data_IF_921789881834
#
_entry.id   IF_921789881834
#
_cell.length_a   1.000
_cell.length_b   1.000
_cell.length_c   1.000
_cell.angle_alpha   90.00
_cell.angle_beta   90.00
_cell.angle_gamma   90.00
#
_symmetry.space_group_name_H-M   'P 1'
#
loop_
_entity.id
_entity.type
_entity.pdbx_description
1 polymer ?
#
# COMPACT_ATOMS: atom_id res chain seq x y z
N UNK A 1 7.43 -15.09 -2.88
CA UNK A 1 8.52 -13.61 -3.30
C UNK A 1 8.57 -12.26 -2.85
N UNK A 2 9.19 -11.83 -1.23
CA UNK A 2 8.94 -10.35 -1.38
C UNK A 2 10.14 -9.21 -1.65
N UNK A 3 9.72 -8.14 -1.79
CA UNK A 3 10.74 -7.20 -2.73
C UNK A 3 10.03 -5.75 -2.12
N UNK A 4 11.69 -5.19 -1.43
CA UNK A 4 11.15 -3.87 -0.86
C UNK A 4 11.81 -2.85 -1.81
N UNK A 5 11.50 -1.54 -2.16
CA UNK A 5 12.47 -0.56 -2.96
C UNK A 5 12.36 0.77 -1.52
N UNK A 6 13.76 1.10 -1.21
CA UNK A 6 14.29 1.48 -0.78
C UNK A 6 15.90 2.69 -1.28
N UNK A 7 15.62 4.01 -0.92
CA UNK A 7 16.11 5.02 -1.48
C UNK A 7 15.89 6.22 -1.53
N UNK A 8 16.59 7.64 -1.75
CA UNK A 8 15.74 8.94 -1.59
C UNK A 8 14.39 9.61 -2.42
N UNK A 9 14.38 10.60 -1.75
CA UNK A 9 12.88 10.79 -2.65
C UNK A 9 13.63 11.58 -4.03
N UNK A 10 12.93 11.20 -5.23
CA UNK A 10 12.92 11.27 -6.66
C UNK A 10 14.48 9.66 -7.32
N UNK A 11 14.93 9.22 -6.65
CA UNK A 11 15.59 8.08 -6.86
C UNK A 11 14.78 7.00 -8.17
N UNK A 12 13.18 7.44 -8.17
CA UNK A 12 12.74 6.62 -9.12
C UNK A 12 12.08 4.96 -8.88
N UNK A 13 12.04 5.37 -7.18
CA UNK A 13 11.45 3.61 -6.70
C UNK A 13 10.32 3.13 -6.80
N UNK A 14 9.30 4.15 -7.28
CA UNK A 14 7.73 3.47 -7.35
C UNK A 14 7.88 3.47 -8.97
N UNK A 15 8.52 4.08 -9.75
CA UNK A 15 8.74 3.58 -11.20
C UNK A 15 8.98 2.16 -11.24
N UNK A 16 10.38 2.16 -10.23
CA UNK A 16 10.69 0.63 -10.57
C UNK A 16 10.04 -0.34 -10.14
N UNK A 17 9.46 -0.05 -8.93
CA UNK A 17 8.63 -1.07 -8.40
C UNK A 17 7.00 -1.80 -8.87
N UNK A 18 6.92 -0.25 -9.56
CA UNK A 18 5.31 -0.23 -10.30
C UNK A 18 5.35 -1.15 -11.61
N UNK A 19 7.26 -0.67 -12.52
CA UNK A 19 7.56 -1.86 -13.86
C UNK A 19 7.29 -2.87 -13.55
N UNK A 20 8.08 -3.40 -12.06
CA UNK A 20 9.27 -5.07 -11.88
C UNK A 20 7.27 -5.42 -11.69
N UNK A 21 6.44 -5.23 -10.84
CA UNK A 21 5.13 -5.74 -10.31
C UNK A 21 4.36 -6.27 -12.02
N UNK A 22 4.03 -4.64 -12.93
CA UNK A 22 3.82 -5.17 -14.21
C UNK A 22 4.48 -6.32 -15.42
N UNK A 23 5.50 -6.86 -15.11
CA UNK A 23 6.54 -7.53 -15.57
C UNK A 23 5.83 -9.10 -14.97
N UNK A 24 6.60 -8.86 -13.34
CA UNK A 24 5.99 -10.16 -12.91
C UNK A 24 4.77 -10.72 -12.79
N UNK A 25 3.69 -9.79 -12.99
CA UNK A 25 1.94 -9.88 -13.04
C UNK A 25 1.83 -10.55 -14.80
N UNK A 26 2.59 -9.93 -15.64
CA UNK A 26 2.39 -10.89 -16.94
C UNK A 26 2.93 -11.75 -16.90
N UNK A 27 3.81 -12.42 -16.27
CA UNK A 27 4.57 -14.39 -16.19
C UNK A 27 3.44 -14.80 -15.31
N UNK A 28 2.61 -14.59 -15.05
CA UNK A 28 1.07 -15.49 -14.44
C UNK A 28 1.32 -15.54 -12.95
N UNK A 29 2.21 -15.08 -12.43
CA UNK A 29 2.24 -14.28 -11.02
C UNK A 29 1.04 -13.94 -10.16
N UNK A 30 0.91 -13.89 -9.30
CA UNK A 30 -0.37 -13.22 -8.60
C UNK A 30 0.95 -12.14 -7.40
N UNK A 31 0.41 -10.92 -7.74
CA UNK A 31 1.21 -9.81 -7.36
C UNK A 31 0.11 -8.45 -6.53
N UNK A 32 0.88 -8.58 -4.80
CA UNK A 32 0.38 -7.73 -3.92
C UNK A 32 1.56 -6.76 -4.36
N UNK A 33 0.44 -5.55 -4.58
CA UNK A 33 1.70 -4.29 -4.32
C UNK A 33 1.22 -3.59 -3.43
N UNK A 34 2.04 -2.54 -2.53
CA UNK A 34 2.10 -2.33 -1.23
C UNK A 34 2.86 -0.59 -1.48
N UNK A 35 1.86 0.37 -1.32
CA UNK A 35 2.30 1.86 -1.74
C UNK A 35 2.47 2.21 -0.15
N UNK A 36 3.81 2.58 0.07
CA UNK A 36 3.91 3.27 1.85
C UNK A 36 4.41 4.53 1.74
N UNK A 37 4.23 5.02 0.77
CA UNK A 37 5.22 6.76 0.48
C UNK A 37 3.93 7.39 0.43
N UNK A 38 4.30 8.42 1.70
CA UNK A 38 3.20 9.33 2.23
C UNK A 38 2.46 10.35 1.09
N UNK A 39 3.58 10.12 -0.09
CA UNK A 39 2.44 10.30 -1.40
C UNK A 39 2.22 9.60 -2.60
N UNK A 40 1.24 8.60 -2.61
CA UNK A 40 1.58 7.21 -3.03
C UNK A 40 1.23 7.63 -4.67
N UNK A 41 1.82 6.85 -5.09
CA UNK A 41 2.10 6.87 -6.72
C UNK A 41 2.27 5.93 -7.44
N UNK A 42 2.48 4.75 -6.84
CA UNK A 42 2.35 3.32 -7.35
C UNK A 42 1.02 2.89 -8.22
N UNK A 43 -0.20 3.48 -7.93
CA UNK A 43 -1.09 2.93 -8.76
C UNK A 43 -0.88 3.70 -9.97
N UNK A 44 -0.87 4.65 -9.86
CA UNK A 44 -0.63 5.98 -11.79
C UNK A 44 0.31 4.38 -12.33
N UNK A 45 1.29 4.37 -11.50
CA UNK A 45 2.91 3.69 -12.49
C UNK A 45 2.48 1.69 -12.58
N UNK A 46 1.27 1.91 -11.60
CA UNK A 46 1.09 -0.01 -12.39
C UNK A 46 -0.31 0.17 -13.67
N UNK A 47 -0.38 1.53 -13.80
CA UNK A 47 -1.44 1.77 -15.15
C UNK A 47 -2.91 1.56 -14.54
N UNK A 48 -3.63 1.68 -13.35
CA UNK A 48 -4.96 2.89 -12.71
C UNK A 48 -5.06 3.49 -13.15
N UNK A 49 -6.40 3.92 -13.52
CA UNK A 49 -6.94 5.34 -14.53
C UNK A 49 -6.68 6.12 -12.88
N UNK A 50 -6.61 7.13 -13.67
CA UNK A 50 -6.18 7.89 -12.82
C UNK A 50 -7.94 8.57 -11.57
N UNK A 51 -8.94 8.58 -12.53
CA UNK A 51 -10.31 8.35 -11.58
C UNK A 51 -10.28 7.01 -10.72
N UNK A 52 -10.24 5.59 -11.11
CA UNK A 52 -10.25 4.48 -9.96
C UNK A 52 -8.83 5.02 -8.71
N UNK A 53 -7.83 5.53 -9.11
CA UNK A 53 -6.97 6.32 -8.34
C UNK A 53 -7.13 6.70 -7.06
N UNK A 54 -8.29 8.23 -7.73
CA UNK A 54 -8.77 9.03 -6.98
C UNK A 54 -9.50 8.46 -6.11
N UNK A 55 -10.43 7.09 -6.07
CA UNK A 55 -11.61 6.53 -5.35
C UNK A 55 -10.57 4.86 -4.68
N UNK A 56 -9.10 5.43 -4.32
CA UNK A 56 -8.60 4.33 -3.24
C UNK A 56 -9.16 4.66 -1.93
N UNK A 57 -9.65 3.35 -1.32
CA UNK A 57 -9.93 3.93 0.27
C UNK A 57 -8.03 3.93 0.90
N UNK A 58 -7.70 4.13 1.47
CA UNK A 58 -6.55 3.76 2.38
C UNK A 58 -6.30 3.15 3.15
N UNK A 59 -5.90 2.27 3.86
CA UNK A 59 -5.92 1.57 5.18
C UNK A 59 -5.06 3.07 5.92
N UNK A 60 -6.17 2.59 7.35
CA UNK A 60 -6.07 3.76 8.16
C UNK A 60 -4.91 3.24 9.16
N UNK A 61 -4.29 4.25 9.78
CA UNK A 61 -3.11 3.78 11.40
C UNK A 61 -4.10 2.56 12.29
N UNK A 62 -5.27 3.03 12.23
CA UNK A 62 -6.31 2.49 13.61
C UNK A 62 -6.15 1.11 13.06
N UNK A 63 -6.05 0.49 12.15
CA UNK A 63 -6.17 -1.23 11.32
C UNK A 63 -5.24 -1.99 12.70
N UNK A 64 -4.07 -1.10 13.22
CA UNK A 64 -3.08 -2.11 13.61
C UNK A 64 -3.59 -1.06 15.36
N UNK A 65 -3.42 -2.20 16.36
CA UNK A 65 -3.95 -1.73 17.43
C UNK A 65 -2.64 -2.55 18.15
N UNK A 66 -2.14 -1.74 19.69
CA UNK A 66 -1.41 -2.29 20.41
C UNK A 66 -1.74 -2.95 21.55
N UNK A 67 -1.64 -4.21 21.99
CA UNK A 67 -1.96 -5.46 22.70
C UNK A 67 -1.07 -5.78 23.42
N UNK A 68 -1.59 -5.82 24.59
CA UNK A 68 0.10 -6.92 25.83
C UNK A 68 -0.82 -8.32 25.58
N UNK A 69 0.43 -8.85 24.92
CA UNK A 69 0.38 -10.49 24.77
C UNK A 69 0.37 -11.04 26.29
N UNK A 70 0.60 -12.49 25.97
CA UNK A 70 0.25 -13.13 28.24
C UNK A 70 1.63 -13.43 28.49
N UNK A 71 2.57 -12.40 28.15
CA UNK A 71 3.84 -12.20 29.04
C UNK A 71 4.57 -10.76 29.22
N UNK A 72 3.20 -9.84 28.92
CA UNK A 72 2.98 -8.28 29.17
C UNK A 72 3.73 -7.72 28.17
N UNK A 73 4.10 -8.24 27.13
CA UNK A 73 4.71 -7.55 26.16
C UNK A 73 3.74 -7.11 24.97
N UNK A 74 4.00 -5.83 24.47
CA UNK A 74 3.55 -4.95 23.34
C UNK A 74 3.48 -5.36 22.31
N UNK A 75 2.60 -5.92 21.99
CA UNK A 75 2.40 -6.01 20.24
C UNK A 75 1.56 -5.66 19.41
N UNK A 76 1.85 -5.55 18.17
CA UNK A 76 0.78 -4.92 16.91
C UNK A 76 -0.20 -6.11 16.55
N UNK A 77 -0.86 -5.98 16.80
CA UNK A 77 -1.91 -6.79 16.38
C UNK A 77 -2.92 -6.51 15.42
N UNK A 78 -3.16 -7.01 13.96
CA UNK A 78 -4.59 -6.51 13.59
C UNK A 78 -5.66 -6.44 13.81
N UNK A 79 -6.54 -5.58 13.91
CA UNK A 79 -8.26 -5.55 14.37
C UNK A 79 -9.23 -6.12 13.45
N UNK A 80 -8.50 -6.22 12.12
CA UNK A 80 -9.15 -6.60 11.04
C UNK A 80 -8.74 -8.45 10.57
N UNK A 81 -9.65 -8.98 9.69
CA UNK A 81 -9.28 -10.02 8.89
C UNK A 81 -8.61 -9.38 7.73
N UNK A 82 -8.05 -10.82 7.05
CA UNK A 82 -7.27 -10.63 5.54
C UNK A 82 -8.42 -10.19 5.11
N UNK A 83 -9.24 -10.62 4.63
CA UNK A 83 -10.61 -10.66 3.63
C UNK A 83 -11.09 -9.43 3.79
N UNK A 84 -11.35 -8.72 5.60
CA UNK A 84 -11.79 -7.42 5.41
C UNK A 84 -11.15 -6.59 4.48
N UNK A 85 -10.21 -6.54 5.17
CA UNK A 85 -8.75 -5.97 4.27
C UNK A 85 -8.77 -5.81 3.01
N UNK A 86 -8.99 -6.54 2.45
CA UNK A 86 -9.18 -6.77 0.78
C UNK A 86 -10.29 -6.45 0.42
N UNK A 87 -11.34 -6.85 0.91
CA UNK A 87 -12.39 -6.08 1.04
C UNK A 87 -12.97 -4.06 0.54
N UNK A 88 -12.09 -3.79 1.86
CA UNK A 88 -12.46 -2.60 1.90
C UNK A 88 -11.28 -1.57 1.33
N UNK A 89 -10.34 -2.39 1.66
CA UNK A 89 -8.99 -1.52 0.93
C UNK A 89 -8.03 -1.77 -0.21
N UNK A 90 -8.81 -2.74 -0.74
CA UNK A 90 -7.88 -4.06 -1.57
C UNK A 90 -8.58 -3.19 -2.88
N UNK A 91 -7.73 -2.60 -3.94
CA UNK A 91 -8.24 -1.82 -5.23
C UNK A 91 -7.18 -2.94 -6.63
N UNK A 92 -8.42 -3.24 -7.51
CA UNK A 92 -7.77 -4.22 -8.31
C UNK A 92 -7.23 -3.26 -9.37
N UNK A 93 -6.05 -3.70 -10.03
CA UNK A 93 -4.90 -3.09 -10.75
C UNK A 93 -5.18 -3.96 -11.84
N UNK A 94 -4.31 -3.39 -13.32
CA UNK A 94 -4.53 -4.34 -14.71
C UNK A 94 -3.67 -5.72 -14.04
N UNK A 95 -3.57 -6.46 -15.17
CA UNK A 95 -3.01 -8.12 -15.17
C UNK A 95 -3.89 -8.86 -13.72
N UNK A 96 -2.36 -9.07 -12.68
CA UNK A 96 -3.18 -9.97 -11.71
C UNK A 96 -2.41 -9.43 -10.63
N UNK A 97 -2.69 -7.94 -10.39
CA UNK A 97 -2.01 -7.49 -9.51
C UNK A 97 -3.16 -6.20 -8.35
N UNK A 98 -3.42 -7.07 -7.24
CA UNK A 98 -3.92 -6.03 -6.02
C UNK A 98 -3.36 -5.61 -5.25
N UNK A 99 -3.54 -3.91 -5.16
CA UNK A 99 -2.74 -3.02 -4.83
C UNK A 99 -3.90 -2.90 -3.27
N UNK A 100 -2.80 -2.39 -2.17
CA UNK A 100 -3.04 -1.62 -0.90
C UNK A 100 -2.31 -0.60 -0.96
N UNK A 101 -2.50 1.00 -0.49
CA UNK A 101 -1.97 1.91 -0.16
C UNK A 101 -2.12 2.11 1.39
N UNK A 102 -1.48 2.75 2.04
CA UNK A 102 -1.06 2.76 3.13
C UNK A 102 -1.17 4.03 3.67
N UNK A 103 -2.10 4.72 4.37
CA UNK A 103 -2.21 5.93 4.88
C UNK A 103 -2.65 6.93 4.20
N UNK A 104 -3.70 7.86 4.93
CA UNK A 104 -4.09 8.85 4.22
C UNK A 104 -2.94 9.73 3.87
N UNK A 105 -2.37 10.86 3.39
CA UNK A 105 -1.33 11.95 3.91
C UNK A 105 -2.16 13.17 4.59
N UNK A 106 -1.31 13.24 5.90
CA UNK A 106 -1.68 14.56 6.31
C UNK A 106 -2.62 15.58 5.49
N UNK A 107 -3.70 15.95 5.81
CA UNK A 107 -4.05 17.31 5.44
C UNK A 107 -3.57 18.52 5.46
N UNK A 108 -2.69 18.80 3.67
CA UNK A 108 -1.73 19.72 3.63
C UNK A 108 -1.50 21.12 4.81
N UNK A 109 -1.62 20.70 6.00
CA UNK A 109 -0.75 21.61 6.53
C UNK A 109 0.52 21.49 6.88
N UNK A 110 1.01 22.04 5.15
CA UNK A 110 2.64 22.25 5.36
C UNK A 110 2.80 23.49 6.47
N UNK A 111 3.29 23.01 7.46
CA UNK A 111 3.30 24.40 8.62
C UNK A 111 2.12 25.04 9.34
N UNK A 112 2.12 24.25 10.75
CA UNK A 112 1.75 25.44 11.50
C UNK A 112 2.29 24.42 13.28
N UNK A 113 3.11 25.19 14.10
CA UNK A 113 3.70 24.52 14.80
C UNK A 113 3.11 24.21 16.07
#
# INVERSE_FOLDING_TARGET
MRIATVGKGGAGKTTIAGTLARILAKKENKILAIDGDPNPNLALTLGISREKANNINFIPHTVMKLEEDDYGEKVLKMSLSENDLFEKYGTKGPDNIDLIVMGHPADGTAGSG
#
